data_IF_060557954783
#
_entry.id   IF_060557954783
#
_cell.length_a   1.000
_cell.length_b   1.000
_cell.length_c   1.000
_cell.angle_alpha   90.00
_cell.angle_beta   90.00
_cell.angle_gamma   90.00
#
_symmetry.space_group_name_H-M   'P 1'
#
loop_
_entity.id
_entity.type
_entity.pdbx_description
1 polymer ?
#
# COMPACT_ATOMS: atom_id res chain seq x y z
N UNK A 1 -13.39 -35.96 -3.35
CA UNK A 1 -14.80 -35.62 -4.31
C UNK A 1 -15.03 -34.37 -3.48
N UNK A 2 -15.87 -33.49 -4.44
CA UNK A 2 -16.48 -32.43 -4.07
C UNK A 2 -16.86 -32.40 -2.72
N UNK A 3 -17.48 -33.48 -2.71
CA UNK A 3 -17.73 -33.27 -0.48
C UNK A 3 -16.77 -33.27 0.15
N UNK A 4 -15.45 -33.69 -0.57
CA UNK A 4 -14.32 -33.74 0.84
C UNK A 4 -13.42 -32.55 0.50
N UNK A 5 -13.15 -32.20 -0.75
CA UNK A 5 -12.86 -30.60 -0.73
C UNK A 5 -13.42 -29.21 -0.99
N UNK A 6 -14.49 -29.46 -0.59
CA UNK A 6 -15.25 -28.40 -0.05
C UNK A 6 -15.32 -28.33 1.54
N UNK A 7 -15.56 -29.17 2.26
CA UNK A 7 -15.22 -29.89 3.46
C UNK A 7 -13.91 -29.43 4.12
N UNK A 8 -12.88 -29.66 3.25
CA UNK A 8 -11.67 -29.04 3.64
C UNK A 8 -11.57 -27.41 3.48
N UNK A 9 -12.05 -26.96 2.62
CA UNK A 9 -12.17 -25.60 2.11
C UNK A 9 -13.10 -24.74 3.21
N UNK A 10 -13.54 -25.50 3.50
CA UNK A 10 -15.12 -24.57 4.92
C UNK A 10 -14.02 -24.71 6.17
N UNK A 11 -12.91 -24.86 6.24
CA UNK A 11 -12.69 -25.12 8.21
C UNK A 11 -11.70 -23.81 7.85
N UNK A 12 -11.38 -23.46 6.45
CA UNK A 12 -10.06 -21.59 6.23
C UNK A 12 -11.26 -20.63 7.06
N UNK A 13 -10.45 -20.17 7.58
CA UNK A 13 -10.53 -18.98 8.76
C UNK A 13 -11.41 -17.90 8.12
N UNK A 14 -10.98 -17.75 6.70
CA UNK A 14 -11.88 -16.52 5.76
C UNK A 14 -12.70 -16.67 4.90
N UNK A 15 -12.79 -18.02 4.71
CA UNK A 15 -13.92 -18.81 3.56
C UNK A 15 -15.13 -18.99 4.42
N UNK A 16 -14.85 -20.12 5.54
CA UNK A 16 -16.10 -20.45 6.38
C UNK A 16 -16.77 -21.35 5.06
N UNK A 17 -18.49 -21.13 5.04
CA UNK A 17 -18.87 -22.11 3.81
C UNK A 17 -19.47 -20.83 2.71
N UNK A 18 -18.42 -20.14 2.59
CA UNK A 18 -18.81 -19.46 1.58
C UNK A 18 -17.40 -19.53 0.66
N UNK A 19 -17.91 -20.20 -0.55
CA UNK A 19 -16.68 -20.72 -1.35
C UNK A 19 -16.92 -20.51 -3.13
N UNK A 20 -18.14 -19.78 -3.09
CA UNK A 20 -18.55 -19.64 -4.17
C UNK A 20 -17.00 -19.12 -5.74
N UNK A 21 -16.90 -18.31 -4.96
CA UNK A 21 -15.36 -17.82 -5.91
C UNK A 21 -14.73 -18.18 -6.55
N UNK A 22 -14.20 -19.38 -5.53
CA UNK A 22 -13.30 -20.81 -6.03
C UNK A 22 -13.90 -21.38 -6.71
N UNK A 23 -15.21 -21.49 -6.48
CA UNK A 23 -16.17 -22.68 -7.40
C UNK A 23 -16.00 -22.34 -8.88
N UNK A 24 -16.23 -20.83 -8.81
CA UNK A 24 -16.78 -20.17 -10.36
C UNK A 24 -15.03 -20.11 -10.72
N UNK A 25 -14.22 -19.90 -10.41
CA UNK A 25 -12.67 -20.08 -10.49
C UNK A 25 -12.20 -21.10 -11.52
N UNK A 26 -12.95 -22.27 -10.67
CA UNK A 26 -12.48 -23.34 -11.07
C UNK A 26 -13.80 -24.06 -12.25
N UNK A 27 -14.47 -23.06 -12.48
CA UNK A 27 -15.49 -23.78 -13.23
C UNK A 27 -16.23 -24.61 -13.51
N UNK A 28 -16.49 -25.30 -12.27
CA UNK A 28 -17.15 -26.40 -11.81
C UNK A 28 -16.25 -27.77 -11.88
N UNK A 29 -14.90 -27.34 -12.30
CA UNK A 29 -13.63 -28.56 -12.01
C UNK A 29 -13.40 -28.68 -10.90
N UNK A 30 -13.76 -29.71 -10.01
CA UNK A 30 -13.02 -30.09 -8.97
C UNK A 30 -11.66 -30.07 -8.71
N UNK A 31 -10.76 -31.08 -9.68
CA UNK A 31 -9.10 -30.38 -9.48
C UNK A 31 -8.54 -29.25 -9.35
N UNK A 32 -9.41 -28.28 -10.84
CA UNK A 32 -8.95 -26.91 -10.21
C UNK A 32 -9.44 -26.03 -9.22
N UNK A 33 -10.57 -26.33 -8.63
CA UNK A 33 -10.66 -26.08 -7.24
C UNK A 33 -10.12 -26.72 -6.18
N UNK A 34 -9.86 -27.84 -6.17
CA UNK A 34 -8.34 -27.78 -4.95
C UNK A 34 -7.17 -27.02 -4.99
N UNK A 35 -6.52 -27.28 -6.61
CA UNK A 35 -5.82 -26.76 -7.05
C UNK A 35 -5.53 -24.87 -6.26
N UNK A 36 -6.75 -24.04 -6.90
CA UNK A 36 -7.17 -22.61 -6.80
C UNK A 36 -7.11 -22.85 -5.08
N UNK A 37 -7.68 -23.82 -4.42
CA UNK A 37 -8.02 -23.49 -2.89
C UNK A 37 -6.80 -23.55 -2.12
N UNK A 38 -5.93 -24.74 -2.44
CA UNK A 38 -4.10 -24.50 -2.15
C UNK A 38 -3.18 -23.65 -2.23
N UNK A 39 -3.69 -22.98 -3.48
CA UNK A 39 -2.70 -21.80 -3.65
C UNK A 39 -3.53 -20.20 -2.68
N UNK A 40 -4.37 -20.54 -2.31
CA UNK A 40 -4.93 -19.35 -1.63
C UNK A 40 -4.48 -20.09 -0.45
N UNK A 41 -4.87 -21.00 -0.02
CA UNK A 41 -4.36 -21.47 1.47
C UNK A 41 -3.00 -21.46 1.47
N UNK A 42 -1.88 -21.21 0.93
CA UNK A 42 -0.62 -20.88 0.38
C UNK A 42 -0.34 -19.26 1.31
N UNK A 43 -1.37 -18.59 0.74
CA UNK A 43 -0.74 -17.08 1.07
C UNK A 43 -1.09 -16.59 2.32
N UNK A 44 -1.64 -17.70 2.77
CA UNK A 44 -1.89 -17.06 4.52
C UNK A 44 -0.69 -17.55 5.54
N UNK A 45 0.16 -18.55 4.78
CA UNK A 45 1.81 -19.12 5.45
C UNK A 45 2.96 -18.18 5.17
N UNK A 46 2.21 -17.73 4.07
CA UNK A 46 3.83 -16.48 3.06
C UNK A 46 3.91 -15.13 4.69
N UNK A 47 5.04 -14.46 4.06
CA UNK A 47 5.38 -13.49 5.02
C UNK A 47 4.49 -12.70 5.30
N UNK A 48 4.29 -12.07 6.31
CA UNK A 48 3.20 -11.63 6.58
C UNK A 48 3.92 -10.07 7.17
N UNK A 49 5.26 -9.94 7.64
CA UNK A 49 5.89 -9.01 7.89
C UNK A 49 6.25 -7.92 6.94
N UNK A 50 6.31 -8.38 5.72
CA UNK A 50 6.52 -7.12 4.82
C UNK A 50 5.14 -7.39 3.52
N UNK A 51 4.36 -7.73 4.30
CA UNK A 51 2.92 -7.79 3.74
C UNK A 51 2.75 -8.24 2.08
N UNK A 52 3.64 -9.37 1.62
CA UNK A 52 3.39 -9.89 0.36
C UNK A 52 2.35 -10.28 -0.19
N UNK A 53 1.03 -10.35 0.56
CA UNK A 53 0.24 -10.79 0.20
C UNK A 53 -0.45 -9.34 -0.31
N UNK A 54 -0.70 -8.30 0.26
CA UNK A 54 -1.59 -7.36 0.00
C UNK A 54 -0.88 -6.56 -0.99
N UNK A 55 0.62 -6.22 -1.20
CA UNK A 55 1.31 -5.92 -2.05
C UNK A 55 1.64 -6.98 -3.77
N UNK A 56 1.71 -7.77 -3.80
CA UNK A 56 0.93 -8.62 -4.68
C UNK A 56 -0.35 -8.78 -5.36
N UNK A 57 -1.26 -8.49 -4.76
CA UNK A 57 -2.69 -8.03 -5.28
C UNK A 57 -2.64 -7.08 -5.72
N UNK A 58 -2.42 -6.39 -4.96
CA UNK A 58 -2.18 -4.77 -5.67
C UNK A 58 -1.45 -4.45 -6.96
N UNK A 59 -0.53 -5.56 -7.28
CA UNK A 59 0.10 -5.21 -8.77
C UNK A 59 -1.07 -6.07 -10.02
N UNK A 60 -2.11 -6.99 -9.49
CA UNK A 60 -2.99 -6.91 -10.17
C UNK A 60 -4.12 -5.95 -10.65
N UNK A 61 -4.51 -5.01 -9.46
CA UNK A 61 -4.63 -4.07 -9.42
C UNK A 61 -5.53 -3.45 -8.44
N UNK A 62 -6.52 -2.36 -8.08
CA UNK A 62 -7.04 -1.44 -6.68
C UNK A 62 -8.37 -2.59 -6.34
N UNK A 63 -7.85 -3.62 -5.69
CA UNK A 63 -8.59 -4.08 -4.85
C UNK A 63 -9.40 -3.41 -3.45
N UNK A 64 -8.59 -2.61 -2.92
CA UNK A 64 -8.59 -1.66 -1.39
C UNK A 64 -10.43 -1.88 -1.38
N UNK A 65 -10.71 -2.40 -0.10
CA UNK A 65 -12.25 -1.85 -0.16
C UNK A 65 -12.41 -0.44 0.63
N UNK A 66 -13.43 -0.02 0.20
CA UNK A 66 -14.01 1.33 0.80
C UNK A 66 -14.52 0.91 2.06
N UNK A 67 -14.50 2.06 3.08
CA UNK A 67 -14.75 2.16 4.30
C UNK A 67 -15.69 3.29 4.41
N UNK A 68 -16.98 3.13 4.93
CA UNK A 68 -18.16 3.60 4.92
C UNK A 68 -18.18 4.65 3.63
N UNK A 69 -18.86 5.46 3.54
CA UNK A 69 -19.29 6.19 2.43
C UNK A 69 -18.40 7.47 2.52
N UNK A 70 -17.03 7.32 2.56
CA UNK A 70 -16.01 8.19 2.88
C UNK A 70 -14.30 8.10 2.04
N UNK A 71 -13.76 9.01 1.91
CA UNK A 71 -12.02 8.55 0.95
C UNK A 71 -11.00 7.66 2.52
N UNK A 72 -12.06 6.70 2.91
CA UNK A 72 -11.18 5.49 3.53
C UNK A 72 -10.98 4.39 2.89
N UNK A 73 -9.98 4.40 2.79
CA UNK A 73 -10.00 2.63 2.62
C UNK A 73 -9.01 1.77 2.91
N UNK A 74 -9.17 0.52 2.47
CA UNK A 74 -8.04 -0.68 3.82
C UNK A 74 -7.23 -1.80 2.73
N UNK A 75 -6.25 -1.90 3.18
CA UNK A 75 -5.31 -2.92 2.20
C UNK A 75 -5.58 -4.43 3.37
N UNK A 76 -6.70 -4.36 3.86
CA UNK A 76 -7.10 -5.60 4.65
C UNK A 76 -6.11 -6.03 5.40
N UNK A 77 -6.42 -6.50 7.27
CA UNK A 77 -6.00 -6.96 8.08
C UNK A 77 -6.44 -7.95 8.58
N UNK A 78 -5.15 -8.78 8.88
CA UNK A 78 -5.42 -10.27 8.84
C UNK A 78 -5.89 -10.25 10.54
N UNK A 79 -6.87 -11.60 10.48
CA UNK A 79 -7.27 -11.68 11.81
C UNK A 79 -6.39 -12.02 13.39
N UNK A 80 -5.63 -12.56 13.10
CA UNK A 80 -4.27 -12.71 13.97
C UNK A 80 -3.67 -11.66 14.61
N UNK A 81 -3.64 -10.58 13.72
CA UNK A 81 -3.28 -9.22 14.20
C UNK A 81 -4.61 -8.04 14.80
N UNK A 82 -5.62 -8.72 15.22
CA UNK A 82 -7.01 -8.10 15.35
C UNK A 82 -6.64 -8.61 16.52
N UNK A 83 -6.48 -8.12 18.47
CA UNK A 83 -6.65 -8.42 19.41
C UNK A 83 -7.95 -7.45 19.99
N UNK A 84 -8.51 -6.95 19.22
CA UNK A 84 -9.83 -6.36 19.68
C UNK A 84 -10.90 -6.69 19.67
N UNK A 85 -11.36 -7.81 18.84
CA UNK A 85 -12.51 -8.58 18.94
C UNK A 85 -13.01 -10.37 19.37
N UNK A 86 -14.08 -9.94 19.98
CA UNK A 86 -14.95 -11.38 19.83
C UNK A 86 -15.97 -11.20 18.90
N UNK A 87 -16.27 -12.35 18.90
CA UNK A 87 -17.73 -12.58 17.52
C UNK A 87 -18.04 -11.49 16.43
N UNK A 88 -17.77 -10.07 16.84
CA UNK A 88 -19.05 -9.30 16.73
C UNK A 88 -18.24 -8.07 15.80
N UNK A 89 -17.07 -8.21 15.58
CA UNK A 89 -16.73 -7.45 14.50
C UNK A 89 -16.17 -8.35 13.08
N UNK A 90 -18.03 -7.62 12.23
CA UNK A 90 -18.64 -8.89 11.62
C UNK A 90 -17.57 -8.09 10.00
N UNK A 91 -16.70 -7.15 9.91
CA UNK A 91 -16.18 -6.80 8.99
C UNK A 91 -14.67 -6.80 8.50
N UNK A 92 -14.77 -8.50 8.19
CA UNK A 92 -13.92 -9.18 7.89
C UNK A 92 -13.58 -8.22 6.27
N UNK A 93 -12.18 -7.53 6.06
CA UNK A 93 -12.41 -6.61 5.04
C UNK A 93 -12.05 -7.31 3.88
N UNK A 94 -10.85 -8.84 3.88
CA UNK A 94 -10.92 -9.71 2.85
C UNK A 94 -12.01 -10.22 2.50
N UNK A 95 -13.23 -10.67 3.02
CA UNK A 95 -14.75 -10.91 2.59
C UNK A 95 -15.15 -10.01 1.17
N UNK A 96 -14.87 -8.54 1.87
CA UNK A 96 -15.26 -7.58 0.46
C UNK A 96 -14.53 -7.67 -0.59
N UNK A 97 -13.19 -8.70 -0.44
CA UNK A 97 -12.61 -8.45 -1.81
C UNK A 97 -12.84 -9.80 -2.63
N UNK A 98 -12.78 -10.94 -1.65
CA UNK A 98 -13.28 -12.26 -2.05
C UNK A 98 -14.69 -12.47 -3.02
N UNK A 99 -15.63 -12.06 -2.02
CA UNK A 99 -16.52 -12.06 -3.05
C UNK A 99 -17.58 -10.91 -3.82
N UNK A 100 -16.56 -9.99 -4.38
CA UNK A 100 -16.65 -8.72 -4.69
C UNK A 100 -16.45 -9.34 -6.55
N UNK A 101 -17.54 -9.30 -7.03
CA UNK A 101 -17.28 -9.95 -8.40
C UNK A 101 -15.93 -8.87 -9.41
N UNK A 102 -15.89 -7.30 -9.35
CA UNK A 102 -14.79 -7.19 -9.61
C UNK A 102 -13.62 -7.29 -9.31
N UNK A 103 -13.65 -7.44 -8.08
CA UNK A 103 -12.26 -7.52 -7.25
C UNK A 103 -11.63 -8.93 -7.19
N UNK A 104 -12.63 -9.65 -6.81
CA UNK A 104 -12.20 -11.51 -6.80
C UNK A 104 -11.32 -11.08 -8.59
N UNK A 105 -11.59 -10.91 -9.51
CA UNK A 105 -10.69 -10.83 -10.39
C UNK A 105 -9.14 -10.92 -10.32
N UNK A 106 -8.94 -9.69 -9.65
CA UNK A 106 -7.54 -9.75 -9.39
C UNK A 106 -6.75 -10.87 -8.53
N UNK A 107 -7.64 -11.12 -7.42
CA UNK A 107 -7.77 -12.61 -6.28
C UNK A 107 -7.08 -13.93 -7.74
N UNK A 108 -7.94 -14.15 -8.63
CA UNK A 108 -8.31 -15.18 -9.89
C UNK A 108 -6.36 -14.97 -10.35
N UNK A 109 -6.68 -13.61 -10.88
CA UNK A 109 -4.92 -13.48 -11.74
C UNK A 109 -4.33 -13.29 -10.78
N UNK A 110 -4.03 -12.91 -9.55
CA UNK A 110 -2.87 -13.46 -8.87
C UNK A 110 -2.98 -15.32 -8.61
N UNK A 111 -4.07 -16.23 -8.23
CA UNK A 111 -3.84 -17.27 -8.04
C UNK A 111 -3.29 -18.26 -9.69
N UNK A 112 -3.61 -17.50 -10.53
CA UNK A 112 -3.19 -17.98 -12.20
C UNK A 112 -1.87 -17.51 -12.16
N UNK A 113 -0.99 -16.37 -11.11
CA UNK A 113 0.36 -16.43 -11.58
C UNK A 113 1.03 -17.94 -10.65
N UNK A 114 2.15 -18.18 -11.89
CA UNK A 114 2.57 -19.39 -11.07
C UNK A 114 4.36 -18.62 -10.50
N UNK A 115 4.61 -17.50 -10.30
CA UNK A 115 5.55 -16.74 -9.67
C UNK A 115 5.46 -16.79 -8.17
N UNK A 116 6.36 -16.64 -7.58
CA UNK A 116 6.21 -16.41 -5.78
C UNK A 116 5.80 -14.84 -5.93
N UNK A 117 5.04 -14.69 -4.78
CA UNK A 117 4.46 -13.24 -4.70
C UNK A 117 5.48 -12.12 -5.00
N UNK A 118 6.44 -12.85 -3.88
CA UNK A 118 7.83 -11.88 -3.94
C UNK A 118 8.39 -11.51 -5.39
N UNK A 119 8.54 -12.64 -6.47
CA UNK A 119 8.90 -12.42 -7.71
C UNK A 119 7.99 -11.38 -8.57
N UNK A 120 6.32 -11.31 -7.98
CA UNK A 120 5.38 -10.48 -8.83
C UNK A 120 5.87 -8.88 -8.74
N UNK A 121 5.52 -8.62 -6.75
CA UNK A 121 6.06 -7.65 -6.82
C UNK A 121 7.61 -7.21 -7.17
N UNK A 122 8.62 -8.02 -7.03
CA UNK A 122 9.90 -7.36 -7.62
C UNK A 122 9.84 -6.81 -9.34
N UNK A 123 9.16 -7.44 -10.09
CA UNK A 123 8.88 -7.71 -10.99
C UNK A 123 7.85 -6.22 -11.69
N UNK A 124 7.32 -5.44 -10.95
CA UNK A 124 6.24 -4.42 -11.17
C UNK A 124 6.66 -3.14 -11.04
N UNK A 125 7.32 -2.87 -12.42
CA UNK A 125 7.67 -1.57 -12.53
C UNK A 125 6.99 -0.38 -13.23
N UNK A 126 5.59 -0.63 -13.22
CA UNK A 126 4.85 0.85 -13.63
C UNK A 126 4.22 1.74 -12.62
N UNK A 127 5.32 2.55 -12.88
CA UNK A 127 5.84 3.55 -11.76
C UNK A 127 4.58 4.68 -12.16
N UNK A 128 3.98 4.75 -12.90
CA UNK A 128 2.24 5.80 -13.21
C UNK A 128 1.69 4.90 -12.40
N UNK A 129 0.93 4.03 -12.44
CA UNK A 129 0.50 3.20 -10.97
C UNK A 129 0.48 3.45 -9.41
N UNK A 130 -0.63 4.67 -9.38
CA UNK A 130 -0.95 5.06 -7.82
C UNK A 130 -0.40 4.25 -6.64
N UNK A 131 -0.65 3.15 -6.74
CA UNK A 131 0.03 1.51 -5.98
C UNK A 131 1.60 1.52 -5.77
N UNK A 132 1.75 2.03 -6.78
CA UNK A 132 3.69 1.74 -6.81
C UNK A 132 4.45 1.45 -5.89
N UNK A 133 4.39 2.51 -5.18
CA UNK A 133 4.95 2.95 -3.90
C UNK A 133 4.52 2.31 -2.71
N UNK A 134 3.72 1.91 -2.48
CA UNK A 134 2.76 0.47 -1.38
C UNK A 134 3.88 -0.83 -2.29
N UNK A 135 3.32 -1.30 -3.37
CA UNK A 135 4.13 -2.80 -3.48
C UNK A 135 5.55 -2.93 -3.49
N UNK A 136 6.39 -1.00 -3.83
CA UNK A 136 7.64 -1.26 -3.75
C UNK A 136 8.48 -1.25 -2.39
N UNK A 137 8.11 -0.73 -1.44
CA UNK A 137 8.36 -0.52 0.05
C UNK A 137 7.37 -0.89 1.27
N UNK A 138 7.67 -2.00 1.66
CA UNK A 138 6.68 -2.40 2.50
C UNK A 138 6.72 -1.75 3.86
N UNK A 139 7.60 -1.00 4.02
CA UNK A 139 7.92 0.35 5.32
C UNK A 139 6.36 1.06 5.75
N UNK A 140 6.17 1.73 4.27
CA UNK A 140 4.71 2.41 3.94
C UNK A 140 3.63 1.56 5.11
N UNK A 141 3.67 0.13 4.59
CA UNK A 141 2.41 -0.53 5.36
C UNK A 141 2.67 -0.16 6.89
N UNK A 142 4.25 -0.81 7.04
CA UNK A 142 4.36 -0.86 8.46
C UNK A 142 3.76 0.52 9.35
N UNK A 143 3.54 1.81 8.66
CA UNK A 143 3.42 2.82 9.28
C UNK A 143 1.65 3.01 9.08
N UNK A 144 0.97 1.86 8.84
CA UNK A 144 -0.35 1.78 8.45
C UNK A 144 -0.83 1.11 9.41
N UNK A 145 -1.01 1.58 11.09
CA UNK A 145 -1.25 1.07 12.15
C UNK A 145 -2.87 0.37 11.76
N UNK A 146 -3.77 0.37 11.25
CA UNK A 146 -4.58 -0.22 10.79
C UNK A 146 -4.94 -0.45 9.53
N UNK A 147 -4.38 -0.82 8.97
CA UNK A 147 -4.03 -0.52 7.58
C UNK A 147 -4.98 0.42 6.65
N UNK A 148 -5.46 1.12 7.04
CA UNK A 148 -5.97 2.08 6.43
C UNK A 148 -5.57 3.78 5.84
N UNK A 149 -5.77 3.49 4.67
CA UNK A 149 -5.87 5.14 4.31
C UNK A 149 -6.79 6.26 3.98
N UNK A 150 -6.17 6.93 4.36
CA UNK A 150 -7.04 8.51 3.30
C UNK A 150 -6.69 8.61 2.45
N UNK A 151 -7.53 8.79 1.00
CA UNK A 151 -7.02 9.07 0.17
C UNK A 151 -8.10 9.84 -0.84
N UNK A 152 -7.86 11.34 -1.35
CA UNK A 152 -8.36 11.85 -2.20
C UNK A 152 -7.60 12.68 -2.72
N UNK A 153 -8.30 13.06 -4.29
CA UNK A 153 -7.31 13.41 -5.22
C UNK A 153 -6.09 12.31 -5.25
N UNK A 154 -5.07 13.14 -5.38
CA UNK A 154 -3.62 12.82 -5.53
C UNK A 154 -2.95 12.46 -4.15
N UNK A 155 -3.95 13.25 -3.30
CA UNK A 155 -3.36 13.14 -1.82
C UNK A 155 -3.55 11.75 -0.66
N UNK A 156 -2.50 10.99 -0.86
CA UNK A 156 -2.86 9.89 -0.02
C UNK A 156 -2.21 9.59 1.63
N UNK A 157 -3.08 9.47 2.63
CA UNK A 157 -2.66 9.76 4.05
C UNK A 157 -2.56 8.45 4.86
N UNK A 158 -1.42 7.80 4.76
CA UNK A 158 -0.93 6.52 5.92
C UNK A 158 -1.27 6.76 7.18
N UNK A 159 -2.53 6.05 7.78
CA UNK A 159 -2.55 6.86 9.33
C UNK A 159 -2.19 5.38 10.09
N UNK A 160 -1.54 6.16 11.16
CA UNK A 160 -0.95 5.48 12.22
C UNK A 160 -1.42 4.70 13.04
N UNK A 161 -3.26 5.47 13.07
CA UNK A 161 -4.16 5.09 13.78
C UNK A 161 -5.51 5.24 12.99
N UNK A 162 -6.45 5.25 14.26
CA UNK A 162 -7.74 4.88 13.51
C UNK A 162 -8.21 5.77 12.71
N UNK A 163 -8.35 7.40 12.88
CA UNK A 163 -8.98 8.06 12.99
C UNK A 163 -7.51 9.40 11.76
N UNK A 164 -8.32 10.51 11.16
CA UNK A 164 -7.28 11.72 10.88
C UNK A 164 -6.97 12.29 11.75
N UNK A 165 -7.42 12.13 13.17
CA UNK A 165 -6.75 12.96 14.21
C UNK A 165 -5.21 12.82 14.87
N UNK A 166 -4.98 10.94 14.47
CA UNK A 166 -3.73 10.30 14.45
C UNK A 166 -2.60 11.01 13.85
N UNK A 167 -1.84 10.52 14.28
CA UNK A 167 -0.67 10.58 12.97
C UNK A 167 -0.61 10.02 12.10
N UNK A 168 0.29 10.51 10.67
CA UNK A 168 -0.10 10.14 9.61
C UNK A 168 1.27 10.78 8.77
N UNK A 169 1.77 9.50 8.20
CA UNK A 169 2.64 10.41 6.93
C UNK A 169 1.82 10.33 5.14
N UNK A 170 2.64 11.16 4.79
CA UNK A 170 2.03 11.75 3.35
C UNK A 170 2.74 10.26 2.06
N UNK A 171 2.13 9.57 1.49
CA UNK A 171 2.36 8.54 1.06
C UNK A 171 4.00 8.70 -0.10
N UNK A 172 3.45 9.91 -1.03
CA UNK A 172 4.92 10.26 -2.02
C UNK A 172 6.01 11.35 -1.09
N UNK A 173 5.57 11.50 0.01
CA UNK A 173 7.01 12.33 0.63
C UNK A 173 7.67 11.01 1.21
N UNK A 174 6.71 10.06 2.04
CA UNK A 174 7.28 9.08 2.77
C UNK A 174 8.50 7.75 1.86
N UNK A 175 7.48 7.99 0.76
CA UNK A 175 8.04 6.79 -0.31
C UNK A 175 9.44 7.53 -1.04
N UNK A 176 9.53 9.04 -1.26
CA UNK A 176 11.13 9.82 -1.33
C UNK A 176 12.29 9.51 -0.33
N UNK A 177 11.38 9.72 1.19
CA UNK A 177 12.22 9.42 2.08
C UNK A 177 13.11 8.16 2.40
N UNK A 178 11.91 7.25 2.18
CA UNK A 178 12.82 6.08 2.06
C UNK A 178 13.73 5.85 1.03
N UNK A 179 13.23 6.13 -0.60
CA UNK A 179 14.33 6.19 -1.38
C UNK A 179 15.64 6.47 -0.83
N UNK A 180 15.64 7.87 -0.36
CA UNK A 180 17.19 8.87 0.75
C UNK A 180 17.77 8.08 1.29
N UNK A 181 16.92 7.36 2.16
CA UNK A 181 17.32 6.44 3.80
C UNK A 181 18.70 5.36 3.20
N UNK A 182 17.78 4.61 1.92
CA UNK A 182 18.73 3.42 1.17
C UNK A 182 19.86 4.03 0.39
N UNK A 183 19.80 5.08 -0.11
CA UNK A 183 20.58 6.07 -1.11
C UNK A 183 21.81 6.58 0.03
N UNK A 184 21.67 7.08 1.02
CA UNK A 184 22.17 7.56 2.41
C UNK A 184 22.61 7.28 2.91
N UNK A 185 22.79 5.58 3.50
CA UNK A 185 22.62 4.93 4.56
C UNK A 185 23.46 5.10 6.23
N UNK A 186 24.56 6.05 5.42
CA UNK A 186 25.40 6.91 6.60
C UNK A 186 24.90 8.08 7.54
N UNK A 187 24.01 8.86 6.42
CA UNK A 187 23.11 9.97 6.99
C UNK A 187 22.28 9.15 8.22
N UNK A 188 22.61 10.22 9.60
CA UNK A 188 21.48 9.70 10.98
C UNK A 188 20.30 10.63 11.15
N UNK A 189 19.53 10.11 11.16
CA UNK A 189 18.16 10.33 11.23
C UNK A 189 18.03 12.27 11.76
N UNK A 190 19.20 12.35 12.63
CA UNK A 190 19.17 14.06 12.62
C UNK A 190 19.62 14.87 11.25
N UNK A 191 19.93 13.86 10.72
CA UNK A 191 20.25 14.24 9.14
C UNK A 191 19.43 14.18 8.36
N UNK A 192 18.50 12.99 8.16
CA UNK A 192 17.76 12.54 7.32
C UNK A 192 16.83 11.99 8.18
N UNK A 193 15.60 13.51 8.44
CA UNK A 193 14.47 12.30 9.20
C UNK A 193 13.16 12.81 8.57
N UNK A 194 12.18 12.08 9.21
CA UNK A 194 11.19 11.92 8.34
C UNK A 194 9.90 13.06 9.79
N UNK A 195 9.12 13.77 9.44
CA UNK A 195 8.39 14.44 10.41
C UNK A 195 6.87 14.17 10.54
N UNK A 196 6.39 13.30 11.14
CA UNK A 196 4.30 12.97 11.00
C UNK A 196 3.72 14.30 11.22
N UNK A 197 2.78 14.25 10.45
CA UNK A 197 1.90 15.55 10.70
C UNK A 197 0.62 14.62 11.78
N UNK A 198 0.45 15.74 12.58
CA UNK A 198 -0.84 14.72 13.65
C UNK A 198 -2.65 15.53 13.21
N UNK A 199 -2.11 16.88 12.39
CA UNK A 199 -3.43 17.52 12.29
C UNK A 199 -4.02 17.73 10.78
N UNK A 200 -4.72 17.71 10.27
CA UNK A 200 -5.78 17.92 8.93
C UNK A 200 -4.63 18.93 7.73
N UNK A 201 -4.24 20.37 8.92
CA UNK A 201 -4.01 21.21 8.07
C UNK A 201 -1.99 21.53 8.09
N UNK A 202 -1.58 20.08 9.03
CA UNK A 202 -0.43 20.22 8.77
C UNK A 202 0.56 19.26 7.54
N UNK A 203 2.03 19.45 7.06
CA UNK A 203 2.16 18.63 5.76
C UNK A 203 3.45 17.99 6.73
N UNK A 204 2.90 16.22 6.48
CA UNK A 204 4.42 15.76 6.73
C UNK A 204 5.49 16.24 5.76
N UNK A 205 6.77 15.99 6.37
CA UNK A 205 8.23 16.48 5.38
C UNK A 205 9.14 15.68 5.77
N UNK A 206 10.54 15.51 5.04
CA UNK A 206 11.33 14.87 5.32
C UNK A 206 12.22 16.56 5.51
N UNK A 207 13.10 15.72 6.58
CA UNK A 207 14.08 16.92 7.13
C UNK A 207 15.34 16.26 6.35
N UNK A 208 16.03 17.29 5.88
CA UNK A 208 17.17 16.53 5.19
C UNK A 208 18.02 18.51 5.22
N UNK A 209 18.93 18.12 6.42
CA UNK A 209 20.04 19.02 6.92
C UNK A 209 19.57 20.43 6.96
N UNK A 210 18.62 20.43 7.90
CA UNK A 210 18.16 21.93 7.60
C UNK A 210 16.78 22.37 6.78
N UNK A 211 16.84 21.47 5.77
CA UNK A 211 15.93 21.72 4.99
C UNK A 211 14.81 20.41 4.68
N UNK A 212 13.26 21.31 4.81
CA UNK A 212 12.28 20.36 4.64
C UNK A 212 11.76 19.68 3.36
N UNK A 213 10.97 18.63 2.78
CA UNK A 213 10.81 18.65 1.99
C UNK A 213 9.09 17.69 1.84
N UNK A 214 8.40 18.34 1.57
CA UNK A 214 7.10 18.28 1.22
C UNK A 214 6.16 17.84 -0.17
N UNK A 215 5.38 16.81 -0.29
CA UNK A 215 4.36 16.90 -1.47
C UNK A 215 2.95 17.69 -0.53
N UNK A 216 2.73 18.67 -1.76
CA UNK A 216 1.50 19.50 -1.23
C UNK A 216 0.70 19.70 -2.30
N UNK A 217 -0.62 19.89 -2.10
CA UNK A 217 -1.69 20.60 -2.68
C UNK A 217 -1.77 22.22 -2.87
N UNK A 218 -1.65 22.64 -3.96
CA UNK A 218 -1.42 24.15 -3.72
C UNK A 218 -2.80 24.95 -4.56
N UNK A 219 -3.32 25.90 -4.47
CA UNK A 219 -4.52 26.80 -4.34
C UNK A 219 -5.02 26.94 -5.18
N UNK A 220 -3.94 26.53 -6.79
CA UNK A 220 -5.00 26.20 -7.79
C UNK A 220 -5.33 24.88 -7.81
N UNK A 221 -5.41 23.52 -6.70
CA UNK A 221 -5.68 22.39 -6.89
C UNK A 221 -4.76 21.58 -7.75
N UNK A 222 -3.29 22.03 -7.94
CA UNK A 222 -2.12 21.20 -8.40
C UNK A 222 -1.72 20.11 -7.42
N UNK A 223 -0.85 19.65 -7.46
CA UNK A 223 -0.09 19.17 -6.54
C UNK A 223 1.84 19.01 -7.02
N UNK A 224 2.43 19.84 -6.19
CA UNK A 224 3.44 19.62 -6.35
C UNK A 224 4.32 19.45 -5.14
N UNK A 225 5.73 19.36 -5.29
CA UNK A 225 6.80 19.29 -4.49
C UNK A 225 7.06 20.98 -3.36
N UNK A 226 7.64 20.81 -2.40
CA UNK A 226 7.71 22.27 -1.72
C UNK A 226 9.02 21.79 -1.34
N UNK A 227 9.83 22.77 -1.24
CA UNK A 227 11.04 22.55 -0.33
C UNK A 227 11.54 23.85 0.24
N UNK A 228 11.43 23.97 1.41
CA UNK A 228 10.82 24.82 2.84
C UNK A 228 9.62 25.82 2.42
N UNK A 229 9.69 27.20 1.87
CA UNK A 229 8.82 28.38 1.13
C UNK A 229 8.82 28.13 -0.32
N UNK A 230 9.49 27.21 -0.89
CA UNK A 230 9.67 27.62 -2.68
C UNK A 230 8.97 26.09 -2.89
N UNK A 231 8.07 26.33 -3.97
CA UNK A 231 7.67 25.52 -4.85
C UNK A 231 8.27 24.84 -5.41
N UNK A 232 8.48 23.10 -5.97
CA UNK A 232 9.77 22.88 -6.86
C UNK A 232 8.75 21.83 -7.95
N UNK A 233 8.53 22.24 -8.94
CA UNK A 233 7.88 21.57 -10.11
C UNK A 233 6.65 21.10 -9.94
N UNK A 234 5.87 20.71 -11.17
CA UNK A 234 4.09 20.06 -10.75
C UNK A 234 4.22 18.64 -10.97
N UNK A 235 4.09 17.88 -9.91
CA UNK A 235 4.01 16.57 -9.59
C UNK A 235 2.48 15.84 -10.53
N UNK A 236 1.59 16.58 -10.27
CA UNK A 236 0.31 16.00 -11.26
C UNK A 236 -0.13 17.74 -11.65
N UNK A 237 -0.24 17.30 -13.07
CA UNK A 237 -1.25 18.35 -13.91
C UNK A 237 -2.10 17.66 -14.61
N UNK A 238 -2.80 18.19 -14.73
CA UNK A 238 -4.46 17.00 -15.67
C UNK A 238 -4.24 16.96 -17.13
N UNK A 239 -3.03 18.40 -17.20
CA UNK A 239 -2.79 18.14 -18.50
C UNK A 239 -1.43 17.74 -19.02
N UNK A 240 -1.12 17.14 -18.08
CA UNK A 240 0.28 16.65 -18.41
C UNK A 240 -0.33 14.99 -18.52
N UNK A 241 0.83 13.92 -19.51
CA UNK A 241 0.75 12.76 -19.36
C UNK A 241 1.18 11.92 -17.68
N UNK A 242 0.33 11.40 -17.46
CA UNK A 242 0.55 10.56 -16.22
C UNK A 242 2.03 9.78 -16.00
N UNK A 243 2.74 10.23 -14.90
CA UNK A 243 4.17 10.30 -14.70
C UNK A 243 4.45 9.88 -13.43
N UNK A 244 5.49 9.56 -12.85
CA UNK A 244 6.36 9.19 -11.69
C UNK A 244 6.39 10.41 -10.87
N UNK A 245 5.30 10.57 -9.61
CA UNK A 245 4.91 11.39 -8.75
C UNK A 245 6.83 12.29 -8.40
N UNK A 246 7.00 11.30 -8.03
CA UNK A 246 8.97 11.37 -7.48
C UNK A 246 10.12 11.99 -8.34
N UNK A 247 9.91 11.75 -9.98
CA UNK A 247 10.28 12.24 -11.58
C UNK A 247 10.64 13.68 -11.10
N UNK A 248 9.86 14.53 -10.13
CA UNK A 248 10.40 16.15 -10.62
C UNK A 248 11.28 16.18 -9.47
N UNK A 249 11.16 15.39 -8.65
CA UNK A 249 12.11 16.16 -6.93
C UNK A 249 12.97 15.20 -6.73
N UNK A 250 13.22 13.75 -7.55
CA UNK A 250 14.50 12.83 -6.88
C UNK A 250 15.70 13.68 -6.83
N UNK A 251 16.09 13.79 -8.07
CA UNK A 251 17.42 14.58 -8.37
C UNK A 251 17.74 16.04 -7.55
N UNK A 252 16.99 16.35 -7.10
CA UNK A 252 17.09 17.61 -5.80
C UNK A 252 17.63 17.15 -4.87
N UNK A 253 16.59 16.51 -4.59
CA UNK A 253 16.68 15.78 -2.87
C UNK A 253 17.88 14.88 -3.03
N UNK A 254 18.14 14.25 -3.70
CA UNK A 254 19.80 13.77 -3.84
C UNK A 254 20.43 14.56 -3.67
N UNK A 255 20.80 15.77 -4.38
CA UNK A 255 22.06 17.02 -4.60
C UNK A 255 22.01 17.28 -3.06
N UNK A 256 20.89 17.74 -2.60
CA UNK A 256 20.59 18.29 -1.22
C UNK A 256 21.26 17.26 -0.32
N UNK A 257 20.52 15.86 0.15
CA UNK A 257 21.14 14.90 0.80
C UNK A 257 22.75 14.74 0.88
N UNK A 258 23.40 14.35 -0.65
CA UNK A 258 24.60 14.37 -0.93
C UNK A 258 25.89 15.56 -0.41
N UNK A 259 25.34 16.82 -0.40
CA UNK A 259 25.96 17.91 -0.08
C UNK A 259 26.06 17.68 1.77
N UNK A 260 25.24 17.27 2.55
CA UNK A 260 25.10 17.10 4.24
C UNK A 260 26.00 16.06 3.85
N UNK A 261 26.27 14.68 3.29
CA UNK A 261 26.67 13.28 3.49
C UNK A 261 28.34 13.54 3.12
N UNK A 262 28.85 14.56 1.84
CA UNK A 262 30.25 15.04 1.99
C UNK A 262 30.97 15.93 2.90
N UNK A 263 29.57 16.42 3.85
CA UNK A 263 30.30 17.35 4.67
C UNK A 263 30.64 16.87 6.21
N UNK A 264 30.27 15.17 6.17
CA UNK A 264 30.43 14.66 7.72
C UNK A 264 31.83 14.00 7.53
N UNK A 265 32.74 14.25 6.63
CA UNK A 265 34.51 14.03 7.17
C UNK A 265 34.80 14.49 8.30
#
# INVERSE_FOLDING_TARGET
GWIDAISEAEKHWYLGSNLTFLIDFAENDVEKFKEYYKKFDEIFKEDRENFLFQRALLTKGDYLPERGNSSYFTFCKFKDEDKSSGNRNKDDNWRSVFFDNEKSKFLKELLDDDKSLQDIIEEFDDKKYWGYYFIKYPEILKECGNFWILAYDYTIRVLTGAFTNSYHVEYYTFALFIILQRRFPNLSDEKLGYEWAKSYGENPHIYIGGTNISFIKNDDNKYCWMIDEERIGEAFDPNLPEQDPLQSIIDKAYDIAKSIDNGTI
#
